data_IF_359348660290
#
_entry.id   IF_359348660290
#
_cell.length_a   1.000
_cell.length_b   1.000
_cell.length_c   1.000
_cell.angle_alpha   90.00
_cell.angle_beta   90.00
_cell.angle_gamma   90.00
#
_symmetry.space_group_name_H-M   'P 1'
#
loop_
_entity.id
_entity.type
_entity.pdbx_description
1 polymer ?
#
# COMPACT_ATOMS: atom_id res chain seq x y z
N UNK A 1 27.20 -4.92 -10.35
CA UNK A 1 26.57 -5.75 -9.02
C UNK A 1 25.27 -6.17 -10.21
N UNK A 2 24.78 -7.27 -10.76
CA UNK A 2 23.88 -7.47 -11.22
C UNK A 2 22.63 -7.83 -10.23
N UNK A 3 21.19 -7.50 -11.12
CA UNK A 3 20.22 -7.95 -10.13
C UNK A 3 19.32 -9.00 -10.91
N UNK A 4 19.03 -9.37 -10.12
CA UNK A 4 17.62 -10.57 -10.12
C UNK A 4 16.23 -10.36 -9.40
N UNK A 5 15.60 -9.77 -10.46
CA UNK A 5 13.95 -9.73 -9.80
C UNK A 5 13.62 -11.05 -10.17
N UNK A 6 12.60 -11.80 -9.48
CA UNK A 6 10.92 -12.12 -8.94
C UNK A 6 9.81 -11.38 -9.23
N UNK A 7 9.72 -11.20 -10.49
CA UNK A 7 8.65 -10.66 -10.68
C UNK A 7 7.10 -11.51 -10.11
N UNK A 8 6.90 -12.09 -9.47
CA UNK A 8 5.80 -13.24 -9.22
C UNK A 8 4.41 -12.43 -8.92
N UNK A 9 4.91 -11.19 -8.03
CA UNK A 9 3.51 -10.10 -7.29
C UNK A 9 2.19 -10.32 -8.52
N UNK A 10 3.37 -9.84 -9.72
CA UNK A 10 2.20 -9.31 -11.15
C UNK A 10 1.50 -10.37 -11.42
N UNK A 11 2.26 -11.73 -11.14
CA UNK A 11 0.60 -13.41 -11.41
C UNK A 11 -0.15 -13.00 -10.28
N UNK A 12 0.35 -12.52 -8.76
CA UNK A 12 -0.62 -13.44 -7.67
C UNK A 12 -1.45 -11.69 -7.63
N UNK A 13 -1.51 -10.60 -8.18
CA UNK A 13 -2.39 -9.56 -7.73
C UNK A 13 -2.50 -8.72 -8.92
N UNK A 14 -3.95 -8.38 -9.69
CA UNK A 14 -4.05 -7.78 -10.71
C UNK A 14 -3.97 -6.43 -10.63
N UNK A 15 -4.03 -5.92 -9.46
CA UNK A 15 -4.13 -4.19 -8.67
C UNK A 15 -3.37 -4.63 -7.16
N UNK A 16 -2.52 -3.89 -6.69
CA UNK A 16 -2.13 -3.85 -5.03
C UNK A 16 -1.07 -2.88 -4.97
N UNK A 17 -1.21 -2.22 -3.36
CA UNK A 17 0.18 -1.35 -3.18
C UNK A 17 1.55 -2.39 -2.99
N UNK A 18 1.98 -3.35 -3.20
CA UNK A 18 3.01 -4.50 -3.03
C UNK A 18 3.23 -4.21 -4.81
N UNK A 19 2.31 -4.53 -5.62
CA UNK A 19 2.76 -4.14 -7.27
C UNK A 19 2.90 -2.69 -7.83
N UNK A 20 2.34 -1.90 -7.36
CA UNK A 20 2.59 -0.66 -7.19
C UNK A 20 4.67 -0.37 -6.68
N UNK A 21 4.42 -0.69 -5.57
CA UNK A 21 6.35 -0.51 -5.24
C UNK A 21 6.90 -0.95 -5.67
N UNK A 22 6.72 -2.78 -6.39
CA UNK A 22 7.35 -3.11 -7.71
C UNK A 22 7.51 -2.40 -8.69
N UNK A 23 6.77 -2.27 -9.52
CA UNK A 23 6.34 -1.32 -10.90
C UNK A 23 7.32 -0.06 -10.55
N UNK A 24 7.15 0.67 -9.38
CA UNK A 24 8.09 2.14 -8.69
C UNK A 24 10.01 1.28 -9.39
N UNK A 25 9.66 0.46 -8.49
CA UNK A 25 11.55 0.32 -8.53
C UNK A 25 11.99 -0.24 -9.93
N UNK A 26 11.29 -0.86 -10.76
CA UNK A 26 11.35 -1.22 -12.13
C UNK A 26 11.85 -0.54 -13.10
N UNK A 27 10.11 0.75 -12.93
CA UNK A 27 11.08 1.89 -13.75
C UNK A 27 12.06 2.47 -13.74
N UNK A 28 12.31 2.79 -12.16
CA UNK A 28 13.74 3.34 -12.14
C UNK A 28 14.70 2.61 -12.24
N UNK A 29 15.18 1.67 -12.35
CA UNK A 29 16.14 0.61 -12.72
C UNK A 29 16.38 0.77 -14.05
N UNK A 30 15.40 1.00 -14.75
CA UNK A 30 15.45 0.60 -16.60
C UNK A 30 15.52 2.29 -17.01
N UNK A 31 15.13 3.29 -16.09
CA UNK A 31 15.97 4.51 -16.14
C UNK A 31 17.26 5.15 -15.56
N UNK A 32 17.76 4.17 -15.04
CA UNK A 32 19.16 4.27 -14.40
C UNK A 32 20.24 3.50 -15.59
N UNK A 33 19.78 2.69 -16.51
CA UNK A 33 20.32 1.53 -17.21
C UNK A 33 20.79 0.51 -16.43
N UNK A 34 20.37 0.30 -14.83
CA UNK A 34 20.84 -0.68 -14.51
C UNK A 34 20.86 -1.98 -15.10
N UNK A 35 21.61 -3.00 -14.81
CA UNK A 35 21.78 -4.38 -15.44
C UNK A 35 20.89 -5.17 -14.57
N UNK A 36 19.80 -5.60 -14.97
CA UNK A 36 18.53 -6.53 -14.00
C UNK A 36 18.32 -7.60 -15.23
N UNK A 37 18.33 -8.65 -14.67
CA UNK A 37 17.08 -9.77 -14.80
C UNK A 37 15.95 -9.73 -14.26
N UNK A 38 15.36 -9.77 -15.14
CA UNK A 38 13.80 -9.47 -14.95
C UNK A 38 13.00 -11.39 -15.18
N UNK A 39 12.59 -12.27 -14.09
CA UNK A 39 11.86 -13.59 -14.34
C UNK A 39 10.44 -13.25 -13.66
N UNK A 40 9.57 -13.43 -15.13
CA UNK A 40 8.19 -13.52 -14.09
C UNK A 40 7.10 -14.95 -14.93
N UNK A 41 5.80 -15.17 -14.55
CA UNK A 41 5.02 -15.99 -15.32
C UNK A 41 3.80 -14.82 -15.97
N UNK A 42 3.14 -15.81 -16.38
CA UNK A 42 1.59 -15.03 -17.26
C UNK A 42 1.14 -14.26 -16.23
N UNK A 43 0.40 -13.04 -16.16
CA UNK A 43 -0.17 -11.79 -15.82
C UNK A 43 -0.73 -11.31 -16.35
N UNK A 44 -1.58 -10.73 -15.52
CA UNK A 44 -3.01 -9.55 -15.99
C UNK A 44 -2.30 -8.01 -15.08
N UNK A 45 -1.59 -8.11 -14.69
CA UNK A 45 -0.87 -7.26 -13.49
C UNK A 45 -1.12 -5.28 -14.72
N UNK A 46 -2.00 -4.70 -14.06
CA UNK A 46 -1.92 -3.15 -15.01
C UNK A 46 -0.73 -2.67 -14.96
N UNK A 47 -0.21 -2.33 -14.03
CA UNK A 47 1.23 -1.72 -13.86
C UNK A 47 2.38 -2.30 -14.50
N UNK A 48 2.34 -3.68 -14.34
CA UNK A 48 3.13 -4.89 -15.06
C UNK A 48 3.46 -4.47 -17.02
N UNK A 49 1.94 -3.80 -17.73
CA UNK A 49 1.79 -3.62 -19.01
C UNK A 49 2.06 -2.73 -18.90
N UNK A 50 2.38 -1.63 -18.14
CA UNK A 50 2.96 0.04 -18.27
C UNK A 50 4.49 -0.28 -18.78
N UNK A 51 4.97 -1.35 -17.95
CA UNK A 51 6.97 -1.64 -18.17
C UNK A 51 7.46 -1.62 -19.34
N UNK A 52 8.11 -1.46 -19.59
CA UNK A 52 9.02 -1.88 -21.05
C UNK A 52 10.36 -2.66 -21.05
N UNK A 53 9.94 -3.87 -20.34
CA UNK A 53 10.88 -4.67 -20.07
C UNK A 53 10.91 -6.32 -20.69
N UNK A 54 12.18 -6.31 -20.77
CA UNK A 54 12.58 -7.86 -21.39
C UNK A 54 12.06 -9.03 -20.06
N UNK A 55 11.33 -9.94 -20.34
CA UNK A 55 11.66 -11.14 -18.82
C UNK A 55 11.61 -11.89 -19.65
N UNK A 56 11.90 -12.69 -18.79
CA UNK A 56 12.53 -14.32 -18.69
C UNK A 56 11.59 -15.20 -18.28
N UNK A 57 10.94 -16.40 -18.73
CA UNK A 57 9.75 -17.25 -18.11
C UNK A 57 10.77 -17.89 -16.97
N UNK A 58 9.70 -17.68 -15.62
CA UNK A 58 10.23 -18.46 -14.49
C UNK A 58 10.19 -19.23 -14.28
N UNK A 59 9.07 -20.16 -14.57
CA UNK A 59 8.83 -21.55 -14.31
C UNK A 59 7.44 -21.87 -15.31
N UNK A 60 7.34 -23.12 -15.74
CA UNK A 60 6.09 -24.17 -16.33
C UNK A 60 5.41 -24.59 -15.18
N UNK A 61 5.62 -24.47 -14.18
CA UNK A 61 4.56 -25.33 -12.51
C UNK A 61 3.37 -23.75 -12.73
N UNK A 62 2.52 -24.44 -12.45
CA UNK A 62 1.25 -24.18 -12.02
C UNK A 62 1.36 -22.74 -11.11
N UNK A 63 1.06 -21.44 -11.07
CA UNK A 63 0.83 -20.05 -10.15
C UNK A 63 0.66 -20.82 -8.96
N UNK A 64 -0.54 -21.46 -8.47
CA UNK A 64 -0.78 -21.90 -7.07
C UNK A 64 -0.14 -22.93 -6.48
N UNK A 65 1.05 -23.51 -7.02
CA UNK A 65 2.07 -23.97 -6.42
C UNK A 65 3.41 -23.15 -6.36
N UNK A 66 3.80 -22.63 -7.42
CA UNK A 66 4.71 -21.87 -7.67
C UNK A 66 4.98 -20.75 -6.78
N UNK A 67 3.90 -20.00 -6.32
CA UNK A 67 3.95 -18.76 -5.15
C UNK A 67 4.74 -19.51 -4.48
N UNK A 68 4.20 -20.78 -3.60
CA UNK A 68 5.11 -21.34 -2.45
C UNK A 68 6.61 -22.23 -2.98
N UNK A 69 7.04 -22.72 -3.43
CA UNK A 69 8.18 -23.18 -3.91
C UNK A 69 9.27 -22.31 -4.06
N UNK A 70 10.46 -22.68 -3.23
CA UNK A 70 11.89 -21.67 -3.75
C UNK A 70 12.08 -20.55 -5.67
N UNK A 71 12.55 -20.05 -5.50
CA UNK A 71 12.64 -19.41 -6.86
C UNK A 71 14.40 -20.82 -7.03
N UNK A 72 14.05 -21.73 -8.27
CA UNK A 72 14.59 -22.48 -8.95
C UNK A 72 15.63 -22.62 -9.98
N UNK A 73 15.57 -21.43 -10.53
CA UNK A 73 16.63 -20.54 -11.79
C UNK A 73 18.48 -20.90 -11.13
N UNK A 74 19.22 -21.13 -11.65
CA UNK A 74 20.87 -20.75 -11.83
C UNK A 74 20.79 -19.00 -11.49
N UNK A 75 21.38 -18.73 -10.48
CA UNK A 75 21.71 -17.09 -10.61
C UNK A 75 23.04 -17.14 -10.78
N UNK A 76 23.49 -15.69 -11.91
CA UNK A 76 24.97 -15.70 -11.76
C UNK A 76 25.52 -15.26 -10.35
N UNK A 77 26.82 -15.59 -10.78
CA UNK A 77 27.33 -15.55 -9.19
C UNK A 77 27.64 -14.03 -8.65
N UNK A 78 27.64 -13.84 -7.69
CA UNK A 78 27.88 -12.14 -6.87
C UNK A 78 26.90 -11.27 -7.15
N UNK A 79 25.74 -11.90 -7.63
CA UNK A 79 24.40 -11.38 -7.95
C UNK A 79 23.58 -10.91 -6.52
N UNK A 80 22.71 -9.93 -7.16
CA UNK A 80 21.59 -9.54 -5.60
C UNK A 80 20.19 -10.42 -6.72
N UNK A 81 19.54 -11.12 -5.72
CA UNK A 81 18.04 -12.13 -6.03
C UNK A 81 17.34 -10.82 -4.71
N UNK A 82 16.42 -10.54 -5.17
CA UNK A 82 15.21 -9.70 -4.61
C UNK A 82 13.65 -10.31 -5.41
N UNK A 83 13.23 -11.27 -4.56
CA UNK A 83 11.48 -11.70 -4.97
C UNK A 83 10.24 -10.19 -4.34
N UNK A 84 9.88 -10.61 -5.55
CA UNK A 84 8.64 -9.58 -5.05
C UNK A 84 7.65 -9.53 -4.23
N UNK A 85 8.10 -11.04 -3.52
CA UNK A 85 7.16 -12.10 -2.40
C UNK A 85 7.82 -12.84 -2.04
N UNK A 86 7.29 -13.85 -0.81
CA UNK A 86 7.98 -14.13 0.07
C UNK A 86 8.78 -16.21 -0.82
N UNK A 87 9.30 -15.96 -1.88
CA UNK A 87 9.65 -16.64 -2.51
C UNK A 87 11.50 -16.33 -2.27
N UNK A 88 12.27 -17.57 -1.87
CA UNK A 88 13.47 -17.46 -1.82
C UNK A 88 14.64 -18.22 -2.74
N UNK A 89 15.94 -17.75 -2.72
CA UNK A 89 16.62 -18.92 -3.21
C UNK A 89 17.85 -19.56 -2.31
N UNK A 90 17.83 -20.84 -2.74
CA UNK A 90 18.86 -21.72 -1.72
C UNK A 90 20.34 -21.55 -2.01
N UNK A 91 20.62 -20.52 -3.39
CA UNK A 91 21.60 -20.41 -3.79
C UNK A 91 22.53 -19.72 -3.09
N UNK A 92 23.90 -20.06 -2.73
CA UNK A 92 24.52 -19.44 -1.49
C UNK A 92 25.29 -18.48 -1.95
N UNK A 93 25.74 -18.16 -3.36
CA UNK A 93 27.00 -17.44 -3.85
C UNK A 93 26.20 -16.00 -4.55
N UNK A 94 25.02 -15.72 -4.15
CA UNK A 94 24.01 -14.93 -4.30
C UNK A 94 23.81 -14.09 -3.13
N UNK A 95 23.69 -12.57 -3.22
CA UNK A 95 22.80 -11.99 -2.05
C UNK A 95 21.55 -11.99 -2.27
N UNK A 96 20.75 -12.32 -1.44
CA UNK A 96 19.47 -12.61 -1.32
C UNK A 96 18.54 -11.63 -0.35
N UNK A 97 17.83 -10.62 -1.01
CA UNK A 97 16.76 -9.51 -0.17
C UNK A 97 15.42 -10.16 0.00
N UNK A 98 14.89 -9.60 0.89
CA UNK A 98 12.98 -9.72 0.94
C UNK A 98 12.77 -8.98 1.76
N UNK A 99 11.65 -7.98 0.68
CA UNK A 99 10.36 -7.01 1.37
C UNK A 99 9.64 -7.61 2.26
N UNK A 100 9.40 -7.23 3.53
CA UNK A 100 8.06 -7.74 3.95
C UNK A 100 7.46 -6.21 4.41
N UNK A 101 6.29 -6.61 3.65
CA UNK A 101 5.13 -5.84 3.77
C UNK A 101 4.20 -5.19 4.56
N UNK A 102 3.82 -6.54 5.61
CA UNK A 102 2.94 -6.06 6.87
C UNK A 102 2.93 -7.54 7.05
N UNK A 103 2.25 -7.60 8.36
CA UNK A 103 1.73 -8.91 9.46
C UNK A 103 0.57 -8.87 9.52
N UNK A 104 -0.50 -8.74 8.61
CA UNK A 104 -2.34 -9.14 8.57
C UNK A 104 -2.42 -10.28 8.25
N UNK A 105 -1.43 -11.28 8.07
CA UNK A 105 -1.62 -12.52 8.05
C UNK A 105 -2.04 -13.25 9.41
N UNK A 106 -0.71 -12.63 10.45
CA UNK A 106 -0.60 -12.70 11.98
C UNK A 106 -1.21 -12.69 12.58
N UNK A 107 -2.25 -11.52 12.20
CA UNK A 107 -2.58 -10.68 13.04
C UNK A 107 -4.24 -10.56 12.92
N UNK A 108 -4.84 -11.08 11.51
CA UNK A 108 -6.45 -10.95 11.00
C UNK A 108 -6.41 -12.61 10.39
N UNK A 109 -5.86 -14.00 10.14
CA UNK A 109 -6.20 -14.86 9.76
C UNK A 109 -5.82 -15.44 10.72
N UNK A 110 -6.49 -16.70 10.48
CA UNK A 110 -6.45 -18.36 10.85
C UNK A 110 -6.17 -19.76 10.27
N UNK A 111 -5.88 -20.65 11.07
CA UNK A 111 -5.83 -21.99 10.00
C UNK A 111 -5.05 -22.01 9.17
N UNK A 112 -4.93 -22.83 7.96
CA UNK A 112 -4.20 -23.27 7.47
C UNK A 112 -3.17 -21.89 6.49
N UNK A 113 -4.16 -21.33 5.88
CA UNK A 113 -3.77 -20.42 5.30
C UNK A 113 -2.45 -19.28 5.94
N UNK A 114 -3.05 -18.89 7.34
CA UNK A 114 -2.27 -18.21 8.30
C UNK A 114 -0.65 -18.78 8.09
N UNK A 115 -0.86 -19.95 8.79
CA UNK A 115 0.22 -21.22 8.74
C UNK A 115 1.26 -21.12 7.28
N UNK A 116 1.03 -21.55 6.78
CA UNK A 116 1.62 -21.62 5.08
C UNK A 116 2.24 -20.20 4.91
N UNK A 117 1.18 -19.24 5.25
CA UNK A 117 2.06 -17.99 4.70
C UNK A 117 3.34 -17.29 5.36
N UNK A 118 3.11 -17.09 6.59
CA UNK A 118 3.63 -17.32 7.80
C UNK A 118 4.96 -18.05 7.89
N UNK A 119 4.96 -19.28 7.55
CA UNK A 119 6.13 -20.15 7.52
C UNK A 119 6.81 -19.62 6.31
N UNK A 120 5.95 -19.50 5.05
CA UNK A 120 6.71 -19.13 3.72
C UNK A 120 7.19 -17.64 4.20
N UNK A 121 6.88 -16.48 4.76
CA UNK A 121 8.00 -15.63 4.82
C UNK A 121 8.83 -15.66 6.34
N UNK A 122 8.43 -16.10 7.21
CA UNK A 122 9.80 -16.85 8.14
C UNK A 122 10.84 -17.24 7.36
N UNK A 123 10.33 -18.42 6.66
CA UNK A 123 11.49 -18.76 5.35
C UNK A 123 12.54 -18.06 4.76
N UNK A 124 11.48 -16.97 4.27
CA UNK A 124 12.09 -16.08 3.72
C UNK A 124 12.87 -15.21 3.80
N UNK A 125 12.74 -14.61 5.41
CA UNK A 125 13.06 -13.42 6.00
C UNK A 125 14.59 -14.67 6.67
N UNK A 126 14.38 -15.79 7.20
CA UNK A 126 15.27 -16.33 8.15
C UNK A 126 16.82 -16.85 6.58
N UNK A 127 16.40 -16.68 5.76
CA UNK A 127 17.20 -16.88 4.34
C UNK A 127 17.52 -15.65 3.90
N UNK A 128 17.02 -14.48 3.98
CA UNK A 128 17.46 -13.39 3.47
C UNK A 128 19.02 -12.82 3.95
N UNK A 129 19.83 -12.38 3.31
CA UNK A 129 21.09 -11.64 3.67
C UNK A 129 20.88 -10.01 4.05
N UNK A 130 19.78 -9.76 3.81
CA UNK A 130 18.87 -8.57 3.87
C UNK A 130 17.48 -8.33 4.15
N UNK A 131 16.98 -7.64 4.94
CA UNK A 131 15.57 -7.38 5.08
C UNK A 131 15.29 -6.00 4.74
N UNK A 132 14.24 -5.48 4.14
CA UNK A 132 13.25 -4.18 3.83
C UNK A 132 12.82 -4.65 4.42
N UNK A 133 12.00 -3.41 5.51
CA UNK A 133 10.60 -3.26 6.14
C UNK A 133 10.13 -2.07 5.62
N UNK A 134 8.47 -2.08 4.98
CA UNK A 134 8.10 -0.43 4.51
C UNK A 134 7.63 0.33 5.95
N UNK A 135 8.12 0.15 6.99
CA UNK A 135 7.74 0.61 7.99
C UNK A 135 8.69 0.53 9.20
N UNK A 136 8.37 1.21 10.03
CA UNK A 136 8.98 0.81 11.49
C UNK A 136 8.27 0.49 12.36
N UNK A 137 6.93 0.05 11.89
CA UNK A 137 5.75 -0.43 12.64
C UNK A 137 5.55 -2.38 11.80
N UNK A 138 6.18 -2.33 10.15
CA UNK A 138 6.60 -3.59 10.33
C UNK A 138 8.17 -3.75 10.58
N UNK A 139 8.64 -3.14 10.60
CA UNK A 139 10.04 -4.02 11.62
C UNK A 139 9.60 -4.43 12.76
N UNK A 140 9.43 -3.36 13.53
CA UNK A 140 8.55 -3.74 14.98
C UNK A 140 7.71 -5.24 15.05
N UNK A 141 7.06 -5.33 14.40
CA UNK A 141 6.19 -6.59 13.85
C UNK A 141 6.62 -7.65 13.87
N UNK A 142 8.11 -7.21 13.14
CA UNK A 142 9.12 -8.46 12.49
C UNK A 142 10.06 -8.85 13.24
N UNK A 143 10.38 -8.14 14.63
CA UNK A 143 10.93 -8.55 15.39
C UNK A 143 10.52 -9.43 17.19
N UNK A 144 8.88 -8.93 16.71
CA UNK A 144 8.33 -9.03 17.77
C UNK A 144 7.68 -10.57 17.57
N UNK A 145 7.44 -11.05 15.75
CA UNK A 145 6.49 -12.26 15.62
C UNK A 145 8.32 -13.07 15.77
N UNK A 146 9.58 -12.72 15.06
CA UNK A 146 10.98 -13.52 14.74
C UNK A 146 12.12 -12.59 15.47
N UNK A 147 11.44 -13.10 17.04
CA UNK A 147 12.66 -12.25 17.99
C UNK A 147 14.69 -12.66 17.79
N UNK A 148 14.66 -13.70 16.95
CA UNK A 148 15.89 -14.37 16.78
C UNK A 148 16.22 -13.53 15.24
N UNK A 149 15.81 -12.56 14.68
CA UNK A 149 16.16 -11.84 13.34
C UNK A 149 17.42 -11.41 14.02
N UNK A 150 18.55 -11.35 13.15
CA UNK A 150 19.42 -10.33 13.10
C UNK A 150 18.88 -8.95 12.96
N UNK A 151 19.35 -7.75 13.87
CA UNK A 151 18.84 -6.74 13.62
C UNK A 151 19.53 -5.73 12.12
N UNK A 152 21.16 -6.69 12.22
CA UNK A 152 22.14 -5.56 11.06
C UNK A 152 21.69 -5.58 9.91
N UNK A 153 20.90 -6.96 9.69
CA UNK A 153 20.13 -7.20 8.33
C UNK A 153 18.61 -7.06 8.00
N UNK A 154 18.25 -5.62 8.59
CA UNK A 154 17.14 -5.11 8.58
C UNK A 154 17.10 -3.88 8.42
N UNK A 155 16.47 -3.41 7.44
CA UNK A 155 16.57 -1.62 7.32
C UNK A 155 15.04 -1.48 7.33
N UNK A 156 14.63 -0.06 7.46
CA UNK A 156 13.34 0.62 7.41
C UNK A 156 13.51 0.98 5.97
N UNK A 157 12.62 0.78 4.85
CA UNK A 157 13.19 2.12 3.53
C UNK A 157 11.23 2.31 3.84
N UNK A 158 10.80 3.48 3.59
CA UNK A 158 9.39 4.03 3.32
C UNK A 158 9.21 3.84 1.82
N UNK A 159 7.58 3.47 1.53
CA UNK A 159 7.08 3.07 0.44
C UNK A 159 6.84 4.67 0.11
N UNK A 160 6.20 5.11 -0.97
CA UNK A 160 5.31 6.22 -1.40
C UNK A 160 4.01 6.12 -1.95
N UNK A 161 3.50 7.16 -2.41
CA UNK A 161 2.24 7.57 -3.67
C UNK A 161 2.99 7.94 -4.65
N UNK A 162 1.55 7.79 -5.98
CA UNK A 162 1.87 7.84 -6.61
C UNK A 162 2.17 9.71 -7.28
N UNK A 163 3.06 10.18 -8.19
CA UNK A 163 2.73 11.60 -8.60
C UNK A 163 1.52 12.06 -9.48
N UNK A 164 0.63 11.45 -10.02
CA UNK A 164 -0.55 11.59 -10.06
C UNK A 164 -1.19 12.08 -8.43
N UNK A 165 -0.82 11.92 -8.04
CA UNK A 165 -2.07 12.24 -6.58
C UNK A 165 -1.17 13.81 -6.71
N UNK A 166 -2.42 14.81 -6.61
CA UNK A 166 -1.59 16.22 -6.65
C UNK A 166 -3.11 17.03 -6.35
N UNK A 167 -2.83 18.23 -5.53
CA UNK A 167 -3.54 19.59 -5.66
C UNK A 167 -4.22 19.94 -6.62
N UNK A 168 -5.16 19.93 -7.26
CA UNK A 168 -6.19 20.83 -8.49
C UNK A 168 -6.47 21.96 -8.15
N UNK A 169 -6.01 22.86 -8.84
CA UNK A 169 -6.55 24.58 -8.64
C UNK A 169 -7.86 24.80 -9.09
N UNK A 170 -8.39 23.94 -9.79
CA UNK A 170 -9.69 23.94 -10.53
C UNK A 170 -10.50 22.86 -10.54
N UNK A 171 -11.06 22.07 -9.25
CA UNK A 171 -11.41 20.51 -9.35
C UNK A 171 -12.79 21.04 -10.21
N UNK A 172 -13.82 21.87 -10.32
CA UNK A 172 -15.01 22.30 -10.34
C UNK A 172 -15.07 21.86 -12.93
N UNK A 173 -13.61 22.79 -12.63
CA UNK A 173 -13.95 22.34 -13.84
C UNK A 173 -13.03 21.17 -14.68
N UNK A 174 -12.62 20.29 -13.39
CA UNK A 174 -11.86 19.28 -13.48
C UNK A 174 -13.31 17.81 -14.04
N UNK A 175 -14.38 18.67 -13.40
CA UNK A 175 -15.74 17.58 -13.11
C UNK A 175 -16.59 17.14 -14.38
N UNK A 176 -16.13 18.45 -15.11
CA UNK A 176 -17.73 18.84 -16.26
C UNK A 176 -17.13 17.31 -17.25
N UNK A 177 -18.17 17.03 -17.73
CA UNK A 177 -18.12 15.56 -18.28
C UNK A 177 -17.58 14.13 -17.54
N UNK A 178 -17.50 14.19 -16.34
CA UNK A 178 -16.93 12.94 -15.99
C UNK A 178 -17.84 12.23 -14.57
N UNK A 179 -17.86 10.99 -14.77
CA UNK A 179 -18.85 10.76 -14.00
C UNK A 179 -19.07 11.21 -12.06
N UNK A 180 -18.28 11.92 -11.96
CA UNK A 180 -18.53 12.31 -10.88
C UNK A 180 -18.73 13.56 -10.67
N UNK A 181 -19.36 14.47 -11.88
CA UNK A 181 -20.24 15.28 -11.78
C UNK A 181 -21.21 15.34 -11.03
N UNK A 182 -21.97 14.16 -10.67
CA UNK A 182 -22.87 13.79 -9.59
C UNK A 182 -22.91 13.95 -8.05
N UNK A 183 -21.32 14.18 -7.72
CA UNK A 183 -20.72 14.59 -6.52
C UNK A 183 -20.68 16.14 -6.49
N UNK A 184 -20.99 17.13 -7.19
CA UNK A 184 -20.71 18.22 -7.28
C UNK A 184 -21.54 18.92 -6.19
N UNK A 185 -20.78 19.86 -5.11
CA UNK A 185 -21.93 20.84 -3.81
C UNK A 185 -22.30 19.19 -2.98
N UNK A 186 -21.44 17.98 -2.76
CA UNK A 186 -21.92 17.26 -1.90
C UNK A 186 -20.70 17.22 -0.40
N UNK A 187 -21.04 16.86 0.09
CA UNK A 187 -19.71 17.08 1.49
C UNK A 187 -19.36 15.57 1.66
N UNK A 188 -18.56 15.06 0.93
CA UNK A 188 -17.95 13.68 0.86
C UNK A 188 -16.97 13.18 1.88
N UNK A 189 -17.01 12.23 2.53
CA UNK A 189 -16.06 11.29 2.96
C UNK A 189 -15.67 10.25 2.60
N UNK A 190 -14.56 10.17 2.15
CA UNK A 190 -13.99 9.11 1.36
C UNK A 190 -13.22 8.39 1.64
N UNK A 191 -13.50 6.72 1.45
CA UNK A 191 -13.34 5.52 2.11
C UNK A 191 -12.42 4.91 0.84
N UNK A 192 -11.31 4.48 1.14
CA UNK A 192 -10.43 4.00 -0.30
C UNK A 192 -9.69 2.57 0.61
N UNK A 193 -10.37 1.82 0.20
CA UNK A 193 -9.68 0.09 0.72
C UNK A 193 -10.49 -0.90 0.10
N UNK A 194 -10.39 -2.48 0.84
CA UNK A 194 -10.79 -3.63 0.46
C UNK A 194 -11.82 -3.75 1.75
N UNK A 195 -13.10 -3.49 1.64
CA UNK A 195 -14.31 -3.66 2.29
C UNK A 195 -14.74 -4.75 2.94
N UNK A 196 -13.57 -5.79 2.43
CA UNK A 196 -14.26 -7.27 2.76
C UNK A 196 -12.63 -7.61 4.38
N UNK A 197 -11.96 -6.71 3.71
CA UNK A 197 -10.50 -7.25 5.24
C UNK A 197 -11.36 -6.15 6.54
N UNK A 198 -11.85 -7.26 7.56
CA UNK A 198 -12.36 -6.64 8.71
C UNK A 198 -11.27 -5.41 9.37
N UNK A 199 -9.85 -5.60 9.46
CA UNK A 199 -9.56 -4.54 9.79
C UNK A 199 -9.46 -3.50 9.54
N UNK A 200 -10.04 -3.25 8.05
CA UNK A 200 -10.15 -1.90 7.38
C UNK A 200 -11.65 -1.25 7.86
N UNK A 201 -12.30 -2.25 8.80
CA UNK A 201 -13.37 -1.41 9.62
C UNK A 201 -14.37 -0.38 8.42
N UNK A 202 -14.66 -1.34 7.30
CA UNK A 202 -15.81 -0.70 6.29
C UNK A 202 -17.06 -0.29 7.04
N UNK A 203 -17.86 -1.31 8.15
CA UNK A 203 -18.88 -1.50 8.53
C UNK A 203 -19.21 0.11 9.28
N UNK A 204 -18.14 0.60 10.01
CA UNK A 204 -17.75 1.78 11.10
C UNK A 204 -17.95 2.90 10.08
N UNK A 205 -17.15 2.45 9.08
CA UNK A 205 -17.53 3.82 8.00
C UNK A 205 -18.90 4.34 7.64
N UNK A 206 -19.73 3.40 7.48
CA UNK A 206 -21.28 3.41 7.29
C UNK A 206 -21.88 4.14 8.27
N UNK A 207 -21.24 3.67 9.71
CA UNK A 207 -22.26 4.08 10.75
C UNK A 207 -21.60 5.49 11.44
N UNK A 208 -20.83 5.93 11.11
CA UNK A 208 -19.98 7.18 11.08
C UNK A 208 -20.55 7.83 10.48
N UNK A 209 -20.98 7.73 9.25
CA UNK A 209 -21.64 8.53 7.83
C UNK A 209 -23.29 8.70 8.41
N UNK A 210 -23.98 7.62 8.96
CA UNK A 210 -25.40 7.56 9.16
C UNK A 210 -25.05 8.72 9.97
N UNK A 211 -24.37 8.96 11.07
CA UNK A 211 -25.07 9.88 11.80
C UNK A 211 -24.58 11.50 11.20
N UNK A 212 -23.51 11.44 10.02
CA UNK A 212 -23.52 13.12 9.75
C UNK A 212 -24.41 13.23 8.43
N UNK A 213 -25.24 13.57 8.96
CA UNK A 213 -26.55 13.90 7.92
C UNK A 213 -26.53 14.10 6.40
N UNK A 214 -25.35 15.40 6.68
CA UNK A 214 -24.97 16.55 5.40
C UNK A 214 -23.92 16.16 4.90
N UNK A 215 -23.04 14.70 5.34
CA UNK A 215 -21.95 13.93 4.44
C UNK A 215 -22.91 12.63 3.39
N UNK A 216 -22.05 12.31 2.49
CA UNK A 216 -22.59 11.13 1.58
C UNK A 216 -20.89 10.45 1.82
N UNK A 217 -21.30 8.92 1.74
CA UNK A 217 -19.67 8.35 1.94
C UNK A 217 -19.85 7.75 0.45
N UNK A 218 -18.31 7.98 -0.13
CA UNK A 218 -18.25 7.69 -1.56
C UNK A 218 -16.48 6.25 -1.10
N UNK A 219 -16.77 5.61 -1.61
CA UNK A 219 -16.06 4.18 -1.51
C UNK A 219 -15.32 4.14 -2.76
N UNK A 220 -14.26 3.51 -2.86
CA UNK A 220 -13.22 2.81 -3.89
C UNK A 220 -12.81 1.63 -3.69
N UNK A 221 -12.37 1.17 -4.75
CA UNK A 221 -11.58 -0.78 -4.27
C UNK A 221 -12.79 -1.28 -3.83
N UNK A 222 -12.34 -2.83 -3.62
CA UNK A 222 -12.62 -3.77 -3.26
C UNK A 222 -13.85 -4.82 -3.81
N UNK A 223 -13.37 -4.26 -5.31
CA UNK A 223 -14.98 -4.95 -6.58
C UNK A 223 -16.30 -4.78 -5.41
N UNK A 224 -17.36 -5.50 -6.57
CA UNK A 224 -18.81 -5.33 -6.54
C UNK A 224 -19.37 -5.63 -4.83
N UNK A 225 -20.19 -4.29 -5.21
CA UNK A 225 -20.90 -4.71 -3.34
C UNK A 225 -21.82 -5.94 -3.27
N UNK A 226 -21.43 -6.46 -2.16
CA UNK A 226 -22.25 -7.89 -1.46
C UNK A 226 -23.33 -7.56 -1.36
N UNK A 227 -24.14 -8.25 -1.09
CA UNK A 227 -25.72 -8.35 -0.53
C UNK A 227 -25.91 -7.80 0.61
N UNK A 228 -24.90 -8.42 1.90
CA UNK A 228 -24.67 -8.04 2.89
C UNK A 228 -24.08 -6.78 3.02
N UNK A 229 -23.38 -6.38 2.63
CA UNK A 229 -23.03 -5.08 2.26
C UNK A 229 -23.90 -3.51 2.03
N UNK A 230 -24.63 -4.33 0.47
CA UNK A 230 -26.13 -3.58 0.12
C UNK A 230 -26.97 -3.21 1.46
N UNK A 231 -27.52 -4.51 2.52
CA UNK A 231 -28.50 -4.38 2.83
C UNK A 231 -27.77 -3.08 4.18
N UNK A 232 -26.05 -3.33 4.76
CA UNK A 232 -26.04 -2.26 5.50
C UNK A 232 -26.29 -1.08 5.15
N UNK A 233 -25.72 -1.00 3.62
CA UNK A 233 -26.04 0.27 3.25
C UNK A 233 -27.46 1.39 3.15
N UNK A 234 -28.23 0.45 2.71
CA UNK A 234 -29.62 1.07 2.49
C UNK A 234 -30.17 1.07 3.65
N UNK A 235 -29.94 0.43 4.67
CA UNK A 235 -30.99 0.95 6.12
C UNK A 235 -30.31 2.10 6.83
N UNK A 236 -28.68 2.07 6.58
CA UNK A 236 -27.95 3.34 7.16
C UNK A 236 -27.66 4.91 6.48
N UNK A 237 -27.49 4.44 4.85
CA UNK A 237 -27.18 5.68 4.15
C UNK A 237 -28.26 6.07 2.94
N UNK A 238 -28.99 4.83 2.50
CA UNK A 238 -29.82 5.31 1.95
C UNK A 238 -28.84 5.80 0.72
N UNK A 239 -29.48 6.53 -0.06
CA UNK A 239 -28.94 7.89 -1.52
C UNK A 239 -27.35 8.30 -1.44
N UNK A 240 -27.25 8.26 -0.15
CA UNK A 240 -25.84 8.78 0.35
C UNK A 240 -24.54 7.72 0.33
N UNK A 241 -24.90 7.10 -0.52
CA UNK A 241 -23.71 6.20 -0.75
C UNK A 241 -23.31 6.45 -2.11
N UNK A 242 -22.18 6.28 -2.71
CA UNK A 242 -21.66 6.00 -4.18
C UNK A 242 -20.34 5.13 -3.55
N UNK A 243 -20.12 4.37 -4.88
CA UNK A 243 -19.51 3.33 -5.25
C UNK A 243 -18.60 3.59 -6.55
N UNK A 244 -16.91 3.27 -6.50
CA UNK A 244 -17.07 3.00 -7.69
C UNK A 244 -15.70 2.06 -7.76
N UNK A 245 -15.83 1.79 -8.88
CA UNK A 245 -14.79 0.59 -9.53
C UNK A 245 -14.08 0.78 -10.65
N UNK A 246 -12.87 0.31 -10.52
CA UNK A 246 -12.24 0.27 -11.92
C UNK A 246 -11.41 1.49 -12.28
N UNK A 247 -11.45 2.38 -11.47
CA UNK A 247 -10.85 3.94 -12.03
C UNK A 247 -9.58 3.92 -11.45
N UNK A 248 -8.87 4.92 -12.62
CA UNK A 248 -7.52 5.31 -12.66
C UNK A 248 -7.02 5.94 -11.63
N UNK A 249 -6.00 6.22 -11.06
CA UNK A 249 -5.07 7.06 -10.41
C UNK A 249 -5.72 8.61 -10.04
N UNK A 250 -5.97 8.75 -11.64
CA UNK A 250 -5.78 10.49 -12.04
C UNK A 250 -7.69 10.54 -11.51
N UNK A 251 -8.50 9.65 -11.71
CA UNK A 251 -9.83 9.61 -11.42
C UNK A 251 -9.96 9.59 -9.72
N UNK A 252 -9.15 8.59 -9.44
CA UNK A 252 -9.20 8.73 -7.62
C UNK A 252 -8.32 10.17 -6.77
N UNK A 253 -7.70 10.78 -7.62
CA UNK A 253 -7.12 11.84 -7.53
C UNK A 253 -8.25 13.08 -7.94
N UNK A 254 -9.03 12.98 -8.63
CA UNK A 254 -10.23 13.89 -8.75
C UNK A 254 -11.05 13.51 -7.70
N UNK A 255 -11.36 12.72 -6.58
CA UNK A 255 -12.00 11.87 -5.47
C UNK A 255 -11.69 12.95 -4.31
N UNK A 256 -10.25 12.49 -4.71
CA UNK A 256 -9.65 13.19 -3.13
C UNK A 256 -9.79 14.61 -3.15
N UNK A 257 -9.62 15.56 -4.37
CA UNK A 257 -9.84 17.10 -4.48
C UNK A 257 -11.38 16.80 -3.46
N UNK A 258 -12.03 16.42 -4.12
CA UNK A 258 -13.26 16.73 -3.85
C UNK A 258 -13.99 16.40 -2.75
N UNK A 259 -13.37 15.52 -2.06
CA UNK A 259 -13.46 14.75 -0.47
C UNK A 259 -13.56 16.19 0.52
N UNK A 260 -14.24 16.12 0.95
CA UNK A 260 -14.25 16.74 2.68
C UNK A 260 -13.06 16.27 3.63
N UNK A 261 -12.87 14.75 3.71
CA UNK A 261 -12.19 14.30 4.20
C UNK A 261 -11.90 12.62 3.32
N UNK A 262 -10.45 12.05 3.89
CA UNK A 262 -10.59 10.45 3.66
C UNK A 262 -10.88 10.24 5.41
N UNK A 263 -11.69 9.44 4.91
CA UNK A 263 -11.62 8.55 6.24
C UNK A 263 -10.74 7.28 6.46
N UNK A 264 -9.72 6.94 6.96
CA UNK A 264 -9.55 5.93 6.96
C UNK A 264 -9.06 5.51 8.50
N UNK A 265 -10.51 4.31 8.73
CA UNK A 265 -10.28 3.92 10.34
C UNK A 265 -9.54 2.38 10.34
N UNK A 266 -8.69 2.14 9.84
CA UNK A 266 -8.04 0.88 9.90
C UNK A 266 -7.48 0.45 11.24
N UNK A 267 -7.84 -1.16 11.60
CA UNK A 267 -7.63 -0.75 12.89
C UNK A 267 -5.52 -1.59 12.65
N UNK A 268 -5.27 -1.91 11.41
CA UNK A 268 -3.72 -2.22 11.35
C UNK A 268 -3.57 -1.94 9.58
N UNK A 269 -1.94 -1.34 9.47
CA UNK A 269 -1.60 -1.08 7.99
C UNK A 269 -0.23 -1.81 8.17
N UNK A 270 0.45 -2.11 6.94
CA UNK A 270 1.50 -2.71 7.15
C UNK A 270 2.52 -0.98 6.83
N UNK A 271 1.76 0.53 5.66
CA UNK A 271 2.41 1.46 5.46
C UNK A 271 0.90 2.70 5.59
N UNK A 272 0.59 2.64 4.71
CA UNK A 272 -1.23 2.71 4.44
C UNK A 272 -0.97 4.30 3.24
N UNK A 273 -0.79 3.86 2.23
CA UNK A 273 -0.56 4.39 0.98
C UNK A 273 -2.11 5.20 0.78
N UNK A 274 -2.97 5.22 1.04
CA UNK A 274 -4.16 5.64 1.06
C UNK A 274 -3.98 7.44 1.71
N UNK A 275 -3.36 7.04 2.81
CA UNK A 275 -2.81 8.59 3.18
C UNK A 275 -2.14 9.88 2.82
N UNK A 276 -0.87 9.18 2.09
CA UNK A 276 -0.48 10.28 1.39
C UNK A 276 -0.84 10.89 -0.07
N UNK A 277 -1.33 9.58 -0.23
CA UNK A 277 -2.54 9.88 -1.35
C UNK A 277 -3.30 11.24 -1.40
N UNK A 278 -3.84 11.07 -0.36
CA UNK A 278 -4.76 11.91 0.46
C UNK A 278 -4.17 13.18 0.91
N UNK A 279 -3.26 13.26 1.39
CA UNK A 279 -2.40 15.09 1.71
C UNK A 279 -2.00 14.72 0.73
N UNK A 280 -1.24 14.43 -0.45
CA UNK A 280 -0.37 14.73 -1.82
C UNK A 280 -1.95 15.70 -2.65
N UNK A 281 -3.00 14.92 -2.43
CA UNK A 281 -4.02 15.92 -3.44
C UNK A 281 -4.65 16.97 -2.21
N UNK A 282 -3.97 16.91 -1.09
CA UNK A 282 -5.05 18.06 -0.54
C UNK A 282 -6.09 18.04 0.13
N UNK A 283 -6.02 16.20 0.45
CA UNK A 283 -7.50 16.07 1.30
C UNK A 283 -7.11 15.84 2.49
N UNK A 284 -7.85 16.50 3.61
CA UNK A 284 -7.70 16.05 4.69
C UNK A 284 -7.83 14.51 5.45
N UNK A 285 -7.01 13.82 6.39
CA UNK A 285 -7.10 12.87 6.58
C UNK A 285 -7.97 12.57 7.93
N UNK A 286 -8.94 11.87 8.42
CA UNK A 286 -9.08 11.43 9.91
C UNK A 286 -8.93 9.82 9.81
N UNK A 287 -8.04 9.06 10.58
CA UNK A 287 -7.39 7.88 10.65
C UNK A 287 -7.33 7.68 12.61
N UNK A 288 -6.88 6.18 12.79
CA UNK A 288 -6.38 5.71 13.89
C UNK A 288 -5.09 5.80 14.36
N UNK A 289 -4.57 5.73 15.31
CA UNK A 289 -3.23 6.04 15.79
C UNK A 289 -2.10 4.87 15.94
N UNK A 290 -2.93 3.97 15.23
CA UNK A 290 -2.44 2.36 14.59
C UNK A 290 -1.47 1.82 14.19
N UNK A 291 -0.43 0.88 14.18
CA UNK A 291 0.57 0.61 13.67
C UNK A 291 1.38 1.62 12.64
N UNK A 292 1.52 1.81 11.45
CA UNK A 292 2.41 2.61 10.32
C UNK A 292 1.66 3.72 10.49
N UNK A 293 0.28 4.42 10.76
CA UNK A 293 -0.62 5.23 10.61
C UNK A 293 -0.07 6.76 11.16
N UNK A 294 0.44 6.74 12.36
CA UNK A 294 1.29 7.89 13.06
C UNK A 294 2.57 8.47 11.75
N UNK A 295 3.15 6.90 11.93
CA UNK A 295 4.61 7.12 11.07
C UNK A 295 4.44 8.15 9.99
N UNK A 296 3.22 7.71 9.14
CA UNK A 296 3.25 8.00 7.44
C UNK A 296 2.43 9.56 8.02
N UNK A 297 1.35 9.66 8.76
CA UNK A 297 0.62 11.14 8.78
C UNK A 297 1.26 11.90 9.54
N UNK A 298 2.13 11.61 10.45
CA UNK A 298 2.93 12.46 11.34
C UNK A 298 1.75 13.15 11.83
N UNK A 299 1.75 14.93 12.13
CA UNK A 299 0.82 15.90 12.35
C UNK A 299 0.06 16.59 11.90
N UNK A 300 -0.07 15.87 10.88
CA UNK A 300 -0.93 16.14 9.66
C UNK A 300 -2.25 15.05 9.07
N UNK A 301 -2.87 14.86 10.46
CA UNK A 301 -4.04 14.34 10.38
C UNK A 301 -4.60 14.38 12.01
N UNK A 302 -5.71 13.90 11.40
CA UNK A 302 -6.82 13.83 12.88
C UNK A 302 -6.75 12.44 13.19
N UNK A 303 -6.13 11.39 14.51
CA UNK A 303 -5.62 10.49 14.53
C UNK A 303 -6.91 10.27 16.09
N UNK A 304 -7.28 9.41 15.56
CA UNK A 304 -8.16 8.38 16.82
C UNK A 304 -7.49 7.35 18.01
N UNK A 305 -7.50 7.13 18.87
CA UNK A 305 -6.83 6.53 20.00
C UNK A 305 -7.84 5.16 20.35
N UNK A 306 -8.92 5.13 19.41
CA UNK A 306 -10.13 4.02 19.53
C UNK A 306 -10.55 4.07 18.51
N UNK A 307 -11.26 2.77 18.24
CA UNK A 307 -12.46 2.32 17.04
C UNK A 307 -13.50 2.40 17.63
N UNK A 308 -14.25 3.83 18.10
CA UNK A 308 -15.13 4.06 18.52
C UNK A 308 -15.39 4.70 17.61
N UNK A 309 -17.11 5.14 17.20
CA UNK A 309 -17.99 5.98 16.37
C UNK A 309 -17.67 7.23 16.43
N UNK A 310 -18.15 7.57 17.94
CA UNK A 310 -18.03 8.54 18.57
C UNK A 310 -16.72 9.30 18.34
N UNK A 311 -15.49 8.97 18.53
CA UNK A 311 -14.17 9.61 18.24
C UNK A 311 -14.33 10.03 16.66
N UNK A 312 -14.59 9.32 15.79
CA UNK A 312 -14.20 9.85 14.36
C UNK A 312 -15.55 10.67 14.20
N UNK A 313 -16.66 10.83 15.06
CA UNK A 313 -17.48 11.57 14.66
C UNK A 313 -16.97 12.95 14.98
N UNK A 314 -16.69 13.26 16.40
CA UNK A 314 -15.90 14.16 16.79
C UNK A 314 -14.76 15.00 15.80
N UNK A 315 -14.17 13.89 15.17
CA UNK A 315 -12.45 13.93 14.95
C UNK A 315 -13.11 14.85 13.23
N UNK A 316 -14.20 14.00 12.73
CA UNK A 316 -14.51 14.75 11.71
C UNK A 316 -15.36 15.94 11.66
N UNK A 317 -15.44 16.14 12.65
CA UNK A 317 -16.39 17.58 12.94
C UNK A 317 -15.22 18.90 13.31
N UNK A 318 -14.27 18.38 13.78
CA UNK A 318 -13.50 19.44 13.74
C UNK A 318 -12.79 19.48 12.92
N UNK A 319 -12.74 19.19 11.40
CA UNK A 319 -12.61 19.74 10.13
C UNK A 319 -13.16 20.48 9.72
N UNK A 320 -14.45 20.62 10.45
CA UNK A 320 -15.56 21.81 9.78
C UNK A 320 -14.52 23.05 10.18
N UNK A 321 -13.99 23.49 11.27
CA UNK A 321 -13.13 24.34 11.35
C UNK A 321 -11.84 24.49 10.59
N UNK A 322 -12.18 26.04 9.45
CA UNK A 322 -11.99 25.95 8.13
C UNK A 322 -10.44 26.61 8.23
N UNK A 323 -10.14 27.09 10.17
CA UNK A 323 -8.16 27.03 10.20
C UNK A 323 -7.99 25.89 10.39
N UNK A 324 -8.45 25.29 11.23
CA UNK A 324 -7.25 23.54 11.52
C UNK A 324 -7.81 23.27 9.67
N UNK A 325 -8.58 23.02 9.12
CA UNK A 325 -8.44 22.15 8.18
C UNK A 325 -7.42 23.07 7.10
N UNK A 326 -7.59 24.00 6.89
CA UNK A 326 -6.19 24.69 5.88
C UNK A 326 -5.11 24.74 6.80
N UNK A 327 -4.93 24.31 8.18
CA UNK A 327 -3.54 23.85 8.35
C UNK A 327 -3.03 22.62 8.15
N UNK A 328 -4.33 21.54 8.25
CA UNK A 328 -3.81 20.29 8.29
C UNK A 328 -3.76 19.63 6.78
N UNK A 329 -4.10 20.80 5.85
CA UNK A 329 -3.67 20.36 4.17
C UNK A 329 -2.54 21.06 4.20
N UNK A 330 -1.95 21.91 4.46
CA UNK A 330 -0.41 22.68 4.50
C UNK A 330 0.54 21.84 4.86
N UNK A 331 -0.04 21.00 6.45
CA UNK A 331 0.98 19.93 6.69
C UNK A 331 1.16 18.41 6.09
N UNK A 332 0.15 18.24 5.27
CA UNK A 332 -0.23 17.33 4.85
C UNK A 332 0.96 16.97 3.57
N UNK A 333 0.67 18.13 2.89
CA UNK A 333 1.26 18.57 1.28
C UNK A 333 3.29 18.38 1.81
N UNK A 334 3.69 19.33 3.07
CA UNK A 334 4.58 18.48 3.85
C UNK A 334 4.68 17.47 4.13
N UNK A 335 4.07 16.80 4.75
CA UNK A 335 4.29 15.48 5.04
C UNK A 335 4.55 14.35 4.30
N UNK A 336 3.85 14.82 2.70
CA UNK A 336 3.79 13.51 1.95
C UNK A 336 4.77 13.68 1.19
N UNK A 337 5.43 14.91 1.37
CA UNK A 337 7.04 15.62 0.44
C UNK A 337 8.06 14.86 0.90
N UNK A 338 8.21 14.21 2.37
CA UNK A 338 8.75 13.33 2.72
C UNK A 338 8.95 11.89 2.54
N UNK A 339 8.33 11.81 1.66
CA UNK A 339 7.83 9.84 1.19
C UNK A 339 8.12 10.09 -0.53
N UNK A 340 8.75 10.03 -1.09
CA UNK A 340 9.10 9.99 -2.56
C UNK A 340 9.14 8.33 -3.44
N UNK A 341 9.05 8.14 -4.43
CA UNK A 341 9.77 6.67 -5.16
C UNK A 341 10.99 6.82 -5.31
N UNK A 342 12.15 7.92 -5.62
CA UNK A 342 13.26 8.43 -5.88
C UNK A 342 14.51 8.16 -4.80
N UNK A 343 13.16 8.52 -3.55
CA UNK A 343 14.44 8.09 -2.08
C UNK A 343 14.08 6.41 -2.13
N UNK A 344 13.24 6.12 -2.22
CA UNK A 344 12.48 4.66 -1.88
C UNK A 344 13.68 3.47 -2.17
N UNK A 345 13.96 4.50 -3.71
CA UNK A 345 14.67 3.76 -5.14
C UNK A 345 16.21 3.38 -4.32
N UNK A 346 16.66 4.61 -4.23
CA UNK A 346 17.95 5.25 -3.48
C UNK A 346 18.64 4.51 -2.22
N UNK A 347 17.34 4.36 -1.70
CA UNK A 347 17.70 4.01 -0.04
C UNK A 347 17.82 2.00 -0.77
N UNK A 348 16.92 1.70 -1.37
CA UNK A 348 16.75 0.38 -1.86
C UNK A 348 18.13 0.00 -2.62
N UNK A 349 18.74 0.70 -3.48
CA UNK A 349 20.07 0.71 -3.71
C UNK A 349 21.86 0.43 -2.98
N UNK A 350 21.30 1.63 -2.37
CA UNK A 350 22.44 2.03 -0.95
C UNK A 350 22.41 0.24 0.07
N UNK A 351 21.34 -0.11 -0.15
CA UNK A 351 21.10 -1.33 1.07
C UNK A 351 21.56 -2.21 0.00
N UNK A 352 21.14 -2.70 -0.86
CA UNK A 352 21.58 -3.68 -1.97
C UNK A 352 23.29 -3.66 -1.97
N UNK A 353 23.85 -2.64 -2.00
CA UNK A 353 25.26 -2.15 -1.92
C UNK A 353 25.68 -2.65 -0.65
N UNK A 354 25.50 -2.39 0.78
CA UNK A 354 25.20 -2.18 1.76
C UNK A 354 25.87 -4.04 2.30
N UNK A 355 24.89 -4.77 2.14
CA UNK A 355 24.66 -6.20 2.02
C UNK A 355 25.37 -6.40 0.93
N UNK A 356 26.06 -6.81 -0.49
CA UNK A 356 26.90 -7.07 -1.18
C UNK A 356 28.34 -7.05 -0.25
N UNK A 357 28.80 -5.81 -0.03
CA UNK A 357 29.90 -5.66 0.79
C UNK A 357 29.78 -6.41 2.01
N UNK A 358 29.26 -6.30 2.51
CA UNK A 358 28.76 -7.41 4.20
C UNK A 358 29.43 -8.79 3.57
N UNK A 359 28.21 -9.18 2.13
CA UNK A 359 28.70 -11.00 2.22
C UNK A 359 29.87 -11.41 1.02
N UNK A 360 30.49 -10.49 0.78
CA UNK A 360 31.34 -10.30 -0.24
C UNK A 360 32.73 -9.78 -0.30
N UNK A 361 32.87 -8.67 0.69
CA UNK A 361 34.18 -8.06 0.91
C UNK A 361 34.26 -8.54 2.22
#
# INVERSE_FOLDING_TARGET
MQINYDNIIYSLQKVGGISIYWAELIKRLVQKEKEVNFYESENQNIFRKELNIRTQKDSNVNLRLLRYLPFMKKLPLKSIFHSSYFRTSFQKDIVRIVTVYDFTYEYYRSGIPRVVHSWQKNLAIKNADGVICISNSTKNDLFKFLPNTNKEKVKTIYISAGEEFHKIENIEKSLIGTKFEILKYKKIILYVGDRKSSYKNFSLAVDIVSSLEEYILVSVGAGQITDDEKALIDINLQDRFHHFLGISSDELNILYNLSFCLLYPSSYEGFGIPILEAMRAGCPVVSTDFSSIPEVAGDAAILVDEIKKEKFIEAVKLLEDTKLRRELIDKGLVQASKFTWDKCFEETMNFYEEVYKRKFE
#
